data_IF_285771948900
#
_entry.id   IF_285771948900
#
_cell.length_a   1.000
_cell.length_b   1.000
_cell.length_c   1.000
_cell.angle_alpha   90.00
_cell.angle_beta   90.00
_cell.angle_gamma   90.00
#
_symmetry.space_group_name_H-M   'P 1'
#
loop_
_entity.id
_entity.type
_entity.pdbx_description
1 polymer ?
#
# COMPACT_ATOMS: atom_id res chain seq x y z
N UNK A 1 10.58 -10.26 21.30
CA UNK A 1 10.08 -10.59 19.41
C UNK A 1 9.39 -9.08 19.43
N UNK A 2 9.79 -8.20 18.81
CA UNK A 2 9.31 -6.28 18.72
C UNK A 2 8.00 -6.50 18.17
N UNK A 3 7.14 -5.47 18.36
CA UNK A 3 6.16 -5.38 17.63
C UNK A 3 6.38 -4.86 16.51
N UNK A 4 7.18 -4.65 16.03
CA UNK A 4 7.64 -3.23 14.85
C UNK A 4 7.46 -4.18 13.32
N UNK A 5 7.38 -5.32 13.32
CA UNK A 5 7.61 -6.97 12.29
C UNK A 5 5.88 -7.03 12.29
N UNK A 6 5.18 -7.22 13.09
CA UNK A 6 3.78 -7.40 13.05
C UNK A 6 3.59 -5.98 12.60
N UNK A 7 3.78 -4.29 12.88
CA UNK A 7 3.10 -3.74 12.71
C UNK A 7 3.21 -3.41 11.38
N UNK A 8 4.72 -3.65 10.63
CA UNK A 8 4.87 -3.64 9.46
C UNK A 8 4.20 -4.65 8.66
N UNK A 9 3.79 -5.71 8.65
CA UNK A 9 2.80 -7.04 7.89
C UNK A 9 1.52 -6.22 7.75
N UNK A 10 1.06 -5.80 9.79
CA UNK A 10 -0.01 -4.96 9.35
C UNK A 10 -0.30 -4.36 8.23
N UNK A 11 0.36 -2.93 8.46
CA UNK A 11 0.46 -2.00 7.94
C UNK A 11 0.38 -2.04 5.97
N UNK A 12 1.33 -3.19 6.05
CA UNK A 12 1.14 -3.85 4.77
C UNK A 12 0.20 -4.50 3.96
N UNK A 13 -0.73 -4.62 4.43
CA UNK A 13 -2.13 -5.61 5.03
C UNK A 13 -3.13 -4.37 3.92
N UNK A 14 -3.22 -3.67 5.60
CA UNK A 14 -3.86 -2.33 5.48
C UNK A 14 -3.80 -1.61 3.61
N UNK A 15 -2.59 -1.45 3.44
CA UNK A 15 -2.30 -0.76 2.42
C UNK A 15 -2.58 -1.56 1.25
N UNK A 16 -2.02 -2.74 1.02
CA UNK A 16 -2.58 -3.52 0.02
C UNK A 16 -4.52 -3.64 -0.52
N UNK A 17 -5.24 -3.78 1.13
CA UNK A 17 -6.53 -3.38 0.72
C UNK A 17 -6.97 -2.01 0.60
N UNK A 18 -5.99 -0.81 0.95
CA UNK A 18 -6.16 0.36 0.27
C UNK A 18 -6.28 0.08 -1.34
N UNK A 19 -5.18 -0.54 -1.76
CA UNK A 19 -5.09 -0.33 -3.19
C UNK A 19 -6.31 -0.61 -4.25
N UNK A 20 -6.55 -1.87 -3.74
CA UNK A 20 -7.82 -2.66 -4.46
C UNK A 20 -9.12 -1.66 -3.87
N UNK A 21 -9.53 -1.14 -3.04
CA UNK A 21 -10.82 -0.47 -2.82
C UNK A 21 -10.40 0.91 -3.93
N UNK A 22 -9.11 1.58 -4.02
CA UNK A 22 -8.92 2.61 -4.92
C UNK A 22 -9.37 2.42 -6.53
N UNK A 23 -9.57 1.03 -6.67
CA UNK A 23 -10.37 0.37 -7.90
C UNK A 23 -11.36 1.26 -7.97
N UNK A 24 -12.36 0.49 -6.90
CA UNK A 24 -13.87 1.25 -7.13
C UNK A 24 -13.67 2.69 -6.92
N UNK A 25 -12.70 3.29 -6.55
CA UNK A 25 -12.94 4.87 -6.39
C UNK A 25 -12.95 5.29 -7.24
N UNK A 26 -11.95 5.07 -8.18
CA UNK A 26 -11.95 5.48 -9.45
C UNK A 26 -12.83 5.13 -10.39
N UNK A 27 -13.64 4.06 -10.30
CA UNK A 27 -14.52 3.62 -11.32
C UNK A 27 -16.09 5.04 -10.62
N UNK A 28 -16.47 5.12 -9.46
CA UNK A 28 -17.09 6.09 -8.67
C UNK A 28 -17.14 7.20 -9.33
N UNK A 29 -15.47 8.29 -9.97
CA UNK A 29 -14.92 9.08 -9.70
C UNK A 29 -15.21 9.24 -11.78
N UNK A 30 -15.83 8.17 -11.94
CA UNK A 30 -15.91 8.14 -13.73
C UNK A 30 -16.68 9.47 -14.54
N UNK A 31 -16.24 10.37 -15.16
CA UNK A 31 -16.89 11.79 -15.53
C UNK A 31 -16.65 13.08 -14.64
N UNK A 32 -15.78 12.68 -13.56
CA UNK A 32 -14.85 13.99 -12.07
C UNK A 32 -13.79 13.50 -12.55
N UNK A 33 -12.73 14.14 -13.96
CA UNK A 33 -11.99 14.29 -14.48
C UNK A 33 -10.84 14.78 -13.30
N UNK A 34 -10.36 15.42 -12.41
CA UNK A 34 -9.57 16.07 -11.04
C UNK A 34 -10.09 14.82 -10.63
N UNK A 35 -10.73 14.40 -9.90
CA UNK A 35 -11.05 13.36 -8.94
C UNK A 35 -10.53 12.25 -9.34
N UNK A 36 -10.95 11.40 -10.50
CA UNK A 36 -10.69 10.48 -11.05
C UNK A 36 -9.03 10.17 -11.22
N UNK A 37 -7.91 11.13 -11.42
CA UNK A 37 -6.80 11.80 -11.61
C UNK A 37 -6.33 11.89 -10.03
N UNK A 38 -6.92 12.39 -8.80
CA UNK A 38 -6.44 12.01 -7.65
C UNK A 38 -6.59 10.77 -7.21
N UNK A 39 -7.58 9.37 -7.43
CA UNK A 39 -7.26 8.31 -6.94
C UNK A 39 -6.81 7.94 -7.94
N UNK A 40 -6.18 8.22 -9.19
CA UNK A 40 -5.32 7.59 -9.79
C UNK A 40 -4.00 7.74 -9.54
N UNK A 41 -3.41 8.88 -8.93
CA UNK A 41 -1.83 9.41 -8.04
C UNK A 41 -1.59 8.89 -7.02
N UNK A 42 -3.28 8.50 -6.10
CA UNK A 42 -3.03 7.84 -4.65
C UNK A 42 -2.58 6.27 -5.02
N UNK A 43 -3.47 6.08 -6.28
CA UNK A 43 -3.01 4.39 -6.56
C UNK A 43 -1.35 4.39 -6.39
N UNK A 44 -1.00 5.03 -7.42
CA UNK A 44 0.31 5.24 -7.97
C UNK A 44 1.41 5.30 -6.90
N UNK A 45 1.19 6.63 -5.86
CA UNK A 45 1.96 6.73 -4.32
C UNK A 45 2.40 5.13 -3.72
N UNK A 46 0.64 4.77 -3.26
CA UNK A 46 0.74 3.54 -2.51
C UNK A 46 1.32 2.26 -3.20
N UNK A 47 1.17 2.17 -4.41
CA UNK A 47 1.71 1.01 -4.92
C UNK A 47 3.20 0.49 -4.88
N UNK A 48 3.83 2.27 -4.85
CA UNK A 48 5.42 2.34 -4.71
C UNK A 48 5.81 2.26 -3.56
N UNK A 49 5.02 2.44 -2.19
CA UNK A 49 4.91 2.40 -0.70
C UNK A 49 5.22 0.88 -0.61
N UNK A 50 3.95 0.36 -1.28
CA UNK A 50 3.96 -1.38 -0.97
C UNK A 50 5.31 -1.65 -1.66
N UNK A 51 5.97 -1.15 -2.49
CA UNK A 51 7.28 -1.69 -3.09
C UNK A 51 7.86 -1.81 -2.37
N UNK A 52 8.18 -0.84 -1.10
CA UNK A 52 9.62 0.28 -0.73
C UNK A 52 8.86 -1.14 1.16
N UNK A 53 7.94 -1.64 1.39
CA UNK A 53 7.58 -1.57 2.38
C UNK A 53 7.80 -3.60 2.26
N UNK A 54 7.85 -4.52 0.94
CA UNK A 54 7.99 -5.48 0.57
C UNK A 54 9.69 -5.58 1.02
N UNK A 55 9.94 -4.98 0.30
CA UNK A 55 11.96 -4.98 0.30
C UNK A 55 12.44 -4.87 1.46
N UNK A 56 11.36 -3.80 2.54
CA UNK A 56 11.97 -3.96 4.33
C UNK A 56 11.28 -5.16 4.70
N UNK A 57 10.48 -5.40 4.63
CA UNK A 57 9.82 -6.99 4.98
C UNK A 57 11.39 -8.39 4.50
N UNK A 58 11.95 -8.46 3.43
CA UNK A 58 12.57 -9.10 3.21
C UNK A 58 14.07 -9.16 4.08
N UNK A 59 14.52 -7.84 3.86
CA UNK A 59 15.78 -7.06 4.63
C UNK A 59 15.36 -8.00 5.73
N UNK A 60 14.45 -7.65 6.81
CA UNK A 60 13.95 -7.91 8.37
C UNK A 60 14.18 -9.51 8.22
N UNK A 61 13.53 -9.99 7.28
CA UNK A 61 13.74 -11.86 7.19
C UNK A 61 14.86 -12.40 6.97
N UNK A 62 15.94 -11.42 6.21
CA UNK A 62 17.14 -11.86 5.41
C UNK A 62 18.38 -11.36 7.02
N UNK A 63 17.87 -10.66 8.34
CA UNK A 63 18.64 -10.12 8.96
C UNK A 63 18.01 -11.26 10.30
N UNK A 64 17.14 -12.29 10.26
CA UNK A 64 16.92 -12.68 11.32
C UNK A 64 16.09 -12.23 12.36
N UNK A 65 15.41 -11.42 12.45
CA UNK A 65 14.84 -10.44 12.85
C UNK A 65 13.66 -10.65 13.22
N UNK A 66 12.59 -11.88 12.09
CA UNK A 66 11.70 -12.07 12.38
C UNK A 66 10.82 -13.48 13.20
#
# INVERSE_FOLDING_TARGET
MADHDRDLVHELSNRVDFVWRVDQYIANAEGHGELAALWRDLKRQELATIERMRSLVKTEIEAGCF
#
